data_IF_664865969710
#
_entry.id   IF_664865969710
#
_cell.length_a   1.000
_cell.length_b   1.000
_cell.length_c   1.000
_cell.angle_alpha   90.00
_cell.angle_beta   90.00
_cell.angle_gamma   90.00
#
_symmetry.space_group_name_H-M   'P 1'
#
loop_
_entity.id
_entity.type
_entity.pdbx_description
1 polymer ?
#
# COMPACT_ATOMS: atom_id res chain seq x y z
N UNK A 1 43.39 21.07 -23.20
CA UNK A 1 43.45 19.79 -22.63
C UNK A 1 42.87 19.18 -21.10
N UNK A 2 41.73 18.78 -21.06
CA UNK A 2 41.05 18.93 -19.48
C UNK A 2 40.31 17.43 -19.20
N UNK A 3 40.86 16.59 -18.53
CA UNK A 3 40.43 15.48 -18.12
C UNK A 3 38.87 15.45 -18.05
N UNK A 4 38.18 14.33 -18.07
CA UNK A 4 37.11 13.83 -17.78
C UNK A 4 36.62 12.49 -17.59
N UNK A 5 37.57 12.94 -16.31
CA UNK A 5 37.29 11.22 -15.32
C UNK A 5 36.94 11.54 -14.04
N UNK A 6 35.78 11.70 -13.23
CA UNK A 6 35.25 11.18 -12.35
C UNK A 6 33.88 11.35 -11.95
N UNK A 7 33.39 10.31 -12.51
CA UNK A 7 32.36 9.40 -12.18
C UNK A 7 32.25 8.95 -10.45
N UNK A 8 31.91 9.63 -9.82
CA UNK A 8 31.61 8.86 -8.55
C UNK A 8 30.67 7.56 -8.39
N UNK A 9 31.10 6.56 -8.01
CA UNK A 9 30.74 5.25 -7.74
C UNK A 9 29.65 5.80 -6.18
N UNK A 10 28.83 5.43 -6.36
CA UNK A 10 27.88 5.14 -5.30
C UNK A 10 27.47 3.88 -5.01
N UNK A 11 28.25 3.55 -3.27
CA UNK A 11 28.86 2.41 -2.28
C UNK A 11 27.18 1.65 -2.76
N UNK A 12 27.32 0.42 -3.24
CA UNK A 12 26.65 -0.53 -3.09
C UNK A 12 26.52 -1.02 -1.72
N UNK A 13 24.89 -0.52 -0.75
CA UNK A 13 25.19 -1.30 0.53
C UNK A 13 24.74 -2.69 0.00
N UNK A 14 26.06 -3.39 0.90
CA UNK A 14 25.71 -4.49 1.39
C UNK A 14 25.07 -5.12 2.35
N UNK A 15 23.51 -5.88 2.49
CA UNK A 15 22.40 -6.24 3.62
C UNK A 15 23.65 -7.58 4.20
N UNK A 16 24.20 -6.85 5.50
CA UNK A 16 24.66 -8.02 6.53
C UNK A 16 23.56 -8.39 7.24
N UNK A 17 23.33 -10.04 6.68
CA UNK A 17 22.36 -11.02 7.60
C UNK A 17 23.09 -10.93 8.74
N UNK A 18 22.33 -11.42 9.93
CA UNK A 18 22.71 -11.11 11.77
C UNK A 18 21.74 -12.38 11.18
N UNK A 19 22.41 -13.86 11.84
CA UNK A 19 21.86 -14.80 12.20
C UNK A 19 22.14 -14.59 13.82
N UNK A 20 21.43 -14.90 14.61
CA UNK A 20 21.06 -15.00 16.28
C UNK A 20 20.07 -16.01 16.58
N UNK A 21 21.09 -17.19 17.16
CA UNK A 21 20.67 -18.29 17.82
C UNK A 21 19.46 -18.28 18.88
N UNK A 22 18.95 -19.30 19.24
CA UNK A 22 18.17 -20.33 20.52
C UNK A 22 17.87 -19.51 21.89
N UNK A 23 16.87 -19.90 22.18
CA UNK A 23 16.70 -20.15 23.41
C UNK A 23 15.52 -20.83 23.77
N UNK A 24 15.68 -22.36 24.34
CA UNK A 24 14.52 -22.99 24.73
C UNK A 24 14.21 -23.02 26.47
N UNK A 25 13.19 -22.81 26.78
CA UNK A 25 12.86 -23.46 28.11
C UNK A 25 11.61 -23.76 28.64
N UNK A 26 10.89 -24.56 28.29
CA UNK A 26 10.51 -25.29 29.46
C UNK A 26 9.39 -24.66 30.38
N UNK A 27 8.59 -26.14 30.24
CA UNK A 27 7.27 -26.63 30.85
C UNK A 27 7.24 -26.38 32.20
N UNK A 28 5.88 -26.17 33.01
CA UNK A 28 4.90 -26.57 33.78
C UNK A 28 3.57 -26.66 33.53
N UNK A 29 3.24 -27.60 33.79
CA UNK A 29 1.53 -28.40 33.97
C UNK A 29 1.17 -27.88 35.43
N UNK A 30 0.05 -27.93 35.88
CA UNK A 30 -0.82 -27.60 36.87
C UNK A 30 -1.84 -28.05 36.39
N UNK A 31 -2.67 -29.44 37.18
CA UNK A 31 -4.27 -29.83 36.93
C UNK A 31 -4.72 -29.33 37.81
N UNK A 32 -6.32 -29.63 37.94
CA UNK A 32 -7.43 -29.05 38.35
C UNK A 32 -7.87 -28.36 39.11
N UNK A 33 -9.31 -28.48 39.22
CA UNK A 33 -10.17 -29.66 39.35
C UNK A 33 -12.02 -28.77 38.78
N UNK A 34 -12.91 -29.77 38.37
CA UNK A 34 -14.07 -29.62 38.18
C UNK A 34 -14.95 -28.74 39.25
N UNK A 35 -15.97 -28.52 38.62
CA UNK A 35 -17.40 -27.33 39.33
C UNK A 35 -18.14 -27.03 38.25
N UNK A 36 -19.38 -27.74 38.14
CA UNK A 36 -20.63 -26.90 38.03
C UNK A 36 -21.21 -26.87 37.08
N UNK A 37 -21.87 -27.42 36.12
CA UNK A 37 -22.94 -27.14 35.24
C UNK A 37 -23.74 -25.58 35.79
N UNK A 38 -24.47 -24.26 35.01
CA UNK A 38 -25.40 -24.16 35.19
C UNK A 38 -26.05 -23.61 33.82
N UNK A 39 -26.63 -24.14 32.89
CA UNK A 39 -27.31 -24.02 31.92
C UNK A 39 -27.71 -22.79 31.54
N UNK A 40 -27.40 -21.66 30.93
CA UNK A 40 -28.68 -20.70 30.51
C UNK A 40 -28.54 -20.16 29.30
N UNK A 41 -30.08 -20.08 29.19
CA UNK A 41 -30.89 -20.42 27.71
C UNK A 41 -29.71 -19.07 26.78
N UNK A 42 -29.46 -18.65 25.65
CA UNK A 42 -29.53 -18.15 24.63
C UNK A 42 -30.59 -16.98 24.43
N UNK A 43 -29.75 -15.62 24.68
CA UNK A 43 -30.73 -15.08 23.96
C UNK A 43 -30.64 -15.13 22.29
N UNK A 44 -31.72 -15.09 21.30
CA UNK A 44 -32.02 -14.90 20.25
C UNK A 44 -30.67 -13.96 19.91
N UNK A 45 -29.69 -13.98 18.51
CA UNK A 45 -28.67 -13.13 17.95
C UNK A 45 -29.67 -12.73 17.17
N UNK A 46 -30.35 -11.57 17.30
CA UNK A 46 -30.78 -10.74 16.16
C UNK A 46 -29.62 -10.59 14.97
N UNK A 47 -29.95 -11.28 14.11
CA UNK A 47 -29.27 -11.11 12.52
C UNK A 47 -29.34 -9.79 12.49
N UNK A 48 -27.83 -8.54 12.44
CA UNK A 48 -27.68 -7.62 12.18
C UNK A 48 -28.17 -7.80 10.50
N UNK A 49 -28.63 -7.10 9.98
CA UNK A 49 -28.66 -6.85 8.56
C UNK A 49 -27.31 -6.94 8.13
N UNK A 50 -26.93 -7.35 7.15
CA UNK A 50 -25.43 -7.73 6.45
C UNK A 50 -25.46 -6.78 5.53
N UNK A 51 -24.75 -5.61 6.08
CA UNK A 51 -24.23 -4.45 5.42
C UNK A 51 -23.85 -5.37 4.17
N UNK A 52 -24.34 -4.76 3.08
CA UNK A 52 -24.16 -5.43 1.56
C UNK A 52 -23.35 -4.13 1.22
N UNK A 53 -21.80 -4.29 1.23
CA UNK A 53 -20.67 -3.44 0.99
C UNK A 53 -21.08 -3.57 -1.00
N UNK A 54 -21.13 -2.52 -1.47
CA UNK A 54 -21.83 -2.42 -2.90
C UNK A 54 -20.36 -2.95 -3.69
N UNK A 55 -20.97 -4.19 -3.98
CA UNK A 55 -20.53 -4.97 -5.43
C UNK A 55 -20.60 -4.18 -6.39
N UNK A 56 -19.45 -3.94 -7.42
CA UNK A 56 -19.65 -3.50 -8.37
C UNK A 56 -20.91 -3.94 -9.47
N UNK A 57 -21.39 -2.90 -9.61
CA UNK A 57 -22.63 -3.78 -10.37
C UNK A 57 -22.47 -4.81 -11.40
N UNK A 58 -23.35 -5.95 -11.68
CA UNK A 58 -22.90 -6.66 -12.72
C UNK A 58 -23.07 -6.40 -14.03
N UNK A 59 -21.73 -6.28 -14.81
CA UNK A 59 -21.67 -5.77 -16.04
C UNK A 59 -21.07 -4.88 -16.57
N UNK A 60 -19.93 -4.55 -15.39
CA UNK A 60 -18.74 -3.64 -16.16
C UNK A 60 -17.50 -4.11 -16.52
N UNK A 61 -17.88 -4.26 -17.81
CA UNK A 61 -16.65 -5.26 -18.81
C UNK A 61 -15.47 -4.39 -17.78
N UNK A 62 -14.27 -5.00 -18.29
CA UNK A 62 -12.55 -4.88 -17.75
C UNK A 62 -12.67 -3.09 -17.91
N UNK A 63 -11.72 -2.60 -17.15
CA UNK A 63 -11.43 -1.31 -16.87
C UNK A 63 -11.11 -0.74 -18.14
N UNK A 64 -11.01 0.44 -19.33
CA UNK A 64 -10.43 0.33 -20.34
C UNK A 64 -9.07 0.52 -19.89
N UNK A 65 -7.80 -0.02 -20.83
CA UNK A 65 -6.51 0.22 -20.64
C UNK A 65 -6.20 1.67 -20.72
N UNK A 66 -5.30 2.14 -20.50
CA UNK A 66 -4.85 3.77 -20.92
C UNK A 66 -5.46 3.97 -22.60
N UNK A 67 -6.31 5.35 -22.43
CA UNK A 67 -6.26 5.73 -23.80
C UNK A 67 -5.11 5.93 -24.80
N UNK A 68 -4.70 5.71 -26.06
CA UNK A 68 -3.59 6.22 -26.55
C UNK A 68 -2.95 7.65 -26.24
N UNK A 69 -3.43 8.42 -25.93
CA UNK A 69 -3.12 9.86 -25.42
C UNK A 69 -2.11 10.05 -24.40
N UNK A 70 -2.68 9.27 -23.39
CA UNK A 70 -2.13 8.78 -22.45
C UNK A 70 -0.37 7.53 -22.23
N UNK A 71 -0.68 7.00 -23.22
CA UNK A 71 0.47 6.15 -23.25
C UNK A 71 1.47 6.30 -23.11
N UNK A 72 1.91 7.65 -24.05
CA UNK A 72 3.49 8.39 -24.09
C UNK A 72 3.98 8.47 -21.97
N UNK A 73 2.64 8.76 -21.68
CA UNK A 73 3.32 8.67 -20.17
C UNK A 73 3.09 7.73 -19.23
N UNK A 74 2.01 6.73 -19.61
CA UNK A 74 1.30 5.38 -19.13
C UNK A 74 2.21 4.14 -19.44
N UNK A 75 3.06 4.25 -20.58
CA UNK A 75 3.76 3.32 -20.72
C UNK A 75 3.27 2.49 -22.07
N UNK A 76 3.69 1.77 -22.61
CA UNK A 76 3.08 0.78 -23.97
C UNK A 76 3.31 -0.66 -23.58
N UNK A 77 2.13 -1.53 -23.92
CA UNK A 77 2.37 -2.39 -23.89
C UNK A 77 3.22 -3.31 -24.22
N UNK A 78 4.15 -3.00 -25.05
CA UNK A 78 5.24 -3.58 -25.60
C UNK A 78 6.66 -2.79 -24.52
N UNK A 79 6.92 -2.42 -23.65
CA UNK A 79 7.54 -1.76 -22.88
C UNK A 79 8.00 -3.02 -22.38
N UNK A 80 9.34 -3.12 -22.04
CA UNK A 80 9.97 -4.55 -21.14
C UNK A 80 10.14 -3.84 -19.41
N UNK A 81 9.71 -4.29 -18.84
CA UNK A 81 9.43 -4.47 -17.52
C UNK A 81 8.98 -5.26 -16.79
N UNK A 82 10.20 -5.74 -15.90
CA UNK A 82 10.27 -7.03 -14.65
C UNK A 82 8.85 -7.62 -14.17
N UNK A 83 8.18 -6.46 -13.59
CA UNK A 83 6.47 -6.80 -13.13
C UNK A 83 5.55 -6.63 -14.12
N UNK A 84 5.65 -5.46 -15.28
CA UNK A 84 4.94 -6.23 -16.58
C UNK A 84 5.01 -7.32 -17.29
N UNK A 85 6.16 -8.15 -16.99
CA UNK A 85 5.78 -9.74 -17.38
C UNK A 85 5.26 -10.33 -16.33
N UNK A 86 5.38 -10.22 -15.47
CA UNK A 86 4.87 -10.78 -14.13
C UNK A 86 3.17 -11.33 -14.73
N UNK A 87 2.72 -9.46 -14.79
CA UNK A 87 1.57 -9.56 -14.92
C UNK A 87 0.91 -10.57 -16.57
N UNK A 88 2.05 -10.14 -17.47
CA UNK A 88 1.94 -10.83 -18.65
C UNK A 88 1.60 -12.15 -18.16
N UNK A 89 2.88 -12.74 -17.66
CA UNK A 89 2.52 -14.33 -17.22
C UNK A 89 1.20 -14.76 -16.43
N UNK A 90 0.51 -13.90 -15.36
CA UNK A 90 -0.56 -14.47 -14.35
C UNK A 90 -1.82 -14.41 -15.36
N UNK A 91 -1.88 -13.26 -16.40
CA UNK A 91 -3.01 -13.11 -17.05
C UNK A 91 -3.18 -13.87 -18.44
N UNK A 92 -1.87 -14.08 -19.35
CA UNK A 92 -1.64 -14.85 -20.49
C UNK A 92 -0.92 -15.94 -20.46
N UNK A 93 -0.62 -16.40 -19.28
CA UNK A 93 0.66 -17.33 -19.00
C UNK A 93 2.08 -16.79 -19.90
N UNK A 94 2.33 -15.98 -19.98
CA UNK A 94 3.74 -15.84 -21.09
C UNK A 94 4.81 -16.16 -20.31
N UNK A 95 5.88 -17.08 -20.39
CA UNK A 95 6.82 -16.85 -19.85
C UNK A 95 7.50 -15.78 -19.69
N UNK A 96 8.23 -14.65 -18.50
CA UNK A 96 8.86 -14.12 -18.43
C UNK A 96 10.43 -14.50 -18.67
N UNK A 97 11.13 -13.62 -19.47
CA UNK A 97 12.53 -14.11 -20.11
C UNK A 97 13.71 -14.19 -19.11
N UNK A 98 14.38 -14.92 -18.89
CA UNK A 98 15.55 -15.37 -17.97
C UNK A 98 16.79 -13.74 -18.19
N UNK A 99 16.67 -13.81 -16.53
CA UNK A 99 17.08 -14.76 -15.58
C UNK A 99 15.21 -14.27 -14.34
N UNK A 100 14.71 -14.21 -15.22
CA UNK A 100 13.28 -13.62 -14.52
C UNK A 100 12.92 -15.14 -14.07
N UNK A 101 12.58 -15.08 -12.36
CA UNK A 101 11.79 -16.27 -12.07
C UNK A 101 10.25 -15.94 -12.50
N UNK A 102 9.02 -17.15 -12.20
CA UNK A 102 7.43 -17.12 -12.26
C UNK A 102 7.37 -16.61 -11.37
N UNK A 103 6.23 -15.68 -11.48
CA UNK A 103 5.59 -14.85 -10.39
C UNK A 103 4.66 -16.02 -9.59
N UNK A 104 4.48 -15.38 -8.39
CA UNK A 104 3.60 -16.21 -7.10
C UNK A 104 2.03 -15.60 -7.90
N UNK A 105 1.34 -15.50 -8.65
CA UNK A 105 -0.13 -14.88 -8.77
C UNK A 105 -0.90 -16.00 -7.51
N UNK A 106 -1.49 -14.87 -6.49
CA UNK A 106 -2.09 -15.35 -5.71
C UNK A 106 -3.79 -15.09 -6.06
N UNK A 107 -4.14 -14.07 -7.25
CA UNK A 107 -5.48 -13.46 -7.47
C UNK A 107 -5.45 -12.72 -8.71
N UNK A 108 -5.82 -13.31 -9.75
CA UNK A 108 -6.53 -12.46 -10.97
C UNK A 108 -7.79 -11.89 -10.86
N UNK A 109 -8.15 -10.44 -11.52
CA UNK A 109 -9.27 -9.78 -11.81
C UNK A 109 -9.24 -9.30 -13.06
N UNK A 110 -10.26 -9.02 -13.35
CA UNK A 110 -10.28 -8.04 -14.75
C UNK A 110 -9.00 -6.64 -14.94
N UNK A 111 -9.28 -5.93 -13.76
CA UNK A 111 -8.38 -4.90 -13.87
C UNK A 111 -7.35 -5.03 -13.26
N UNK A 112 -7.06 -5.98 -12.12
CA UNK A 112 -5.30 -5.71 -11.46
C UNK A 112 -4.84 -7.71 -11.05
N UNK A 113 -4.07 -8.37 -10.55
CA UNK A 113 -3.34 -9.28 -10.11
C UNK A 113 -3.41 -8.43 -9.13
N UNK A 114 -3.14 -9.72 -8.32
CA UNK A 114 -2.37 -9.74 -6.92
C UNK A 114 -1.53 -10.94 -6.86
N UNK A 115 -0.06 -10.38 -6.65
CA UNK A 115 1.06 -10.85 -6.39
C UNK A 115 1.71 -11.56 -4.97
N UNK A 116 1.96 -12.43 -4.70
CA UNK A 116 3.40 -12.52 -3.75
C UNK A 116 4.82 -12.12 -4.38
N UNK A 117 5.51 -10.68 -3.30
CA UNK A 117 6.37 -10.15 -4.08
C UNK A 117 7.78 -10.71 -3.90
N UNK A 118 9.16 -10.85 -4.33
CA UNK A 118 10.17 -11.35 -4.28
C UNK A 118 11.13 -10.58 -3.29
N UNK A 119 11.51 -11.40 -1.95
CA UNK A 119 11.61 -12.60 -1.82
C UNK A 119 10.48 -13.01 -1.30
N UNK A 120 9.97 -14.31 -1.75
CA UNK A 120 8.67 -14.76 -0.61
C UNK A 120 8.42 -15.19 0.53
N UNK A 121 10.10 -14.89 1.21
CA UNK A 121 10.07 -15.25 2.77
C UNK A 121 9.64 -13.81 3.01
N UNK A 122 9.05 -12.84 2.69
CA UNK A 122 8.69 -11.38 3.07
C UNK A 122 7.08 -11.32 3.04
N UNK A 123 6.50 -10.56 4.14
CA UNK A 123 5.07 -10.15 3.87
C UNK A 123 4.95 -9.01 3.01
N UNK A 124 5.38 -9.31 1.57
CA UNK A 124 5.51 -8.07 0.35
C UNK A 124 4.48 -8.35 -0.64
N UNK A 125 3.31 -8.16 -0.52
CA UNK A 125 2.07 -8.71 -1.62
C UNK A 125 1.84 -6.95 -2.07
N UNK A 126 1.67 -7.57 -3.27
CA UNK A 126 1.62 -6.02 -4.66
C UNK A 126 -0.15 -6.27 -5.30
N UNK A 127 -0.77 -5.41 -5.27
CA UNK A 127 -1.75 -4.97 -6.04
C UNK A 127 -1.33 -4.63 -7.83
N UNK A 128 -1.74 -5.22 -8.91
CA UNK A 128 -0.07 -5.00 -10.04
C UNK A 128 -1.97 -4.50 -10.93
N UNK A 129 -1.87 -3.88 -11.64
CA UNK A 129 -3.24 -3.52 -12.78
C UNK A 129 -2.97 -4.24 -13.87
N UNK A 130 -3.68 -5.01 -14.58
CA UNK A 130 -3.60 -5.67 -15.71
C UNK A 130 -3.60 -5.32 -17.20
N UNK A 131 -3.68 -3.22 -17.08
CA UNK A 131 -3.14 -2.52 -18.13
C UNK A 131 -1.69 -2.55 -17.80
N UNK A 132 -1.05 -1.60 -18.58
CA UNK A 132 0.20 -1.44 -18.76
C UNK A 132 0.03 0.47 -18.59
N UNK A 133 0.20 0.53 -16.93
CA UNK A 133 0.75 1.80 -16.02
C UNK A 133 1.77 1.69 -15.41
N UNK A 134 2.44 2.95 -16.04
CA UNK A 134 4.00 2.79 -15.39
C UNK A 134 4.15 3.48 -14.28
N UNK A 135 3.04 4.42 -13.46
CA UNK A 135 3.42 4.70 -12.02
C UNK A 135 2.19 5.68 -11.46
N UNK A 136 2.33 6.42 -10.80
CA UNK A 136 1.39 7.07 -10.17
C UNK A 136 1.42 8.77 -10.66
N UNK A 137 2.84 8.92 -11.85
CA UNK A 137 2.62 9.95 -12.80
C UNK A 137 1.54 9.64 -14.09
N UNK A 138 0.81 8.76 -14.05
CA UNK A 138 0.21 8.29 -15.09
C UNK A 138 -1.42 8.77 -15.02
N UNK A 139 -1.36 9.80 -15.83
CA UNK A 139 -2.83 10.75 -15.69
C UNK A 139 -3.99 9.93 -15.70
N UNK A 140 -3.72 8.81 -16.57
CA UNK A 140 -4.93 7.57 -17.01
C UNK A 140 -5.75 7.74 -15.41
N UNK A 141 -4.74 7.35 -14.15
CA UNK A 141 -5.25 7.22 -12.91
C UNK A 141 -6.54 8.02 -12.30
N UNK A 142 -6.12 9.54 -12.73
CA UNK A 142 -7.05 10.42 -12.35
C UNK A 142 -8.59 10.61 -13.08
N UNK A 143 -8.34 9.67 -14.10
CA UNK A 143 -9.95 9.91 -14.78
C UNK A 143 -10.76 8.83 -14.09
N UNK A 144 -12.30 8.95 -14.34
CA UNK A 144 -13.26 8.41 -14.17
C UNK A 144 -13.24 6.90 -15.11
N UNK A 145 -11.90 6.91 -15.68
CA UNK A 145 -12.31 5.33 -16.80
C UNK A 145 -11.37 4.22 -15.65
N UNK A 146 -10.24 4.65 -14.62
CA UNK A 146 -9.32 3.58 -13.82
C UNK A 146 -10.51 3.14 -12.57
N UNK A 147 -9.69 1.86 -12.85
CA UNK A 147 -10.07 1.54 -11.27
C UNK A 147 -9.41 1.95 -10.13
N UNK A 148 -10.51 1.44 -9.06
CA UNK A 148 -10.41 1.94 -7.63
C UNK A 148 -8.95 1.10 -6.74
N UNK A 149 -8.36 1.14 -7.76
CA UNK A 149 -6.96 0.04 -7.14
C UNK A 149 -7.01 0.16 -5.27
N UNK A 150 -7.06 1.58 -4.67
CA UNK A 150 -6.71 1.42 -3.41
C UNK A 150 -8.16 0.46 -2.34
N UNK A 151 -9.28 0.86 -2.84
CA UNK A 151 -10.00 -0.11 -2.78
C UNK A 151 -9.80 -1.52 -2.81
N UNK A 152 -9.71 -2.21 -4.03
CA UNK A 152 -9.14 -3.38 -4.50
C UNK A 152 -7.97 -3.92 -3.38
N UNK A 153 -6.94 -2.98 -3.56
CA UNK A 153 -5.87 -3.69 -2.21
C UNK A 153 -6.25 -3.55 -1.09
N UNK A 154 -7.22 -2.55 -0.32
CA UNK A 154 -7.71 -3.62 0.81
C UNK A 154 -8.97 -4.30 0.93
N UNK A 155 -9.65 -4.72 0.31
CA UNK A 155 -10.39 -5.69 -0.02
C UNK A 155 -9.64 -7.04 -0.27
N UNK A 156 -8.82 -7.08 -0.68
CA UNK A 156 -7.69 -8.15 -0.74
C UNK A 156 -6.18 -7.99 0.88
N UNK A 157 -6.13 -7.16 1.26
CA UNK A 157 -5.47 -7.25 2.23
C UNK A 157 -5.89 -7.05 3.64
N UNK A 158 -7.64 -6.89 3.76
CA UNK A 158 -8.12 -7.04 4.85
C UNK A 158 -8.13 -8.45 5.44
N UNK A 159 -8.73 -8.57 6.56
CA UNK A 159 -9.17 -10.00 7.05
C UNK A 159 -10.39 -11.04 6.40
N UNK A 160 -9.78 -12.06 6.04
CA UNK A 160 -10.73 -12.33 4.69
C UNK A 160 -10.54 -12.33 3.34
N UNK A 161 -9.28 -11.40 2.86
CA UNK A 161 -9.00 -10.98 1.69
C UNK A 161 -7.75 -12.59 1.18
N UNK A 162 -7.64 -12.12 -0.15
CA UNK A 162 -7.01 -12.85 -0.71
C UNK A 162 -4.96 -13.04 -0.70
N UNK A 163 -4.39 -11.95 0.62
CA UNK A 163 -3.65 -11.86 0.98
C UNK A 163 -3.30 -12.04 2.25
N UNK A 164 -2.33 -13.24 2.62
CA UNK A 164 -2.06 -13.79 3.65
C UNK A 164 -1.39 -13.13 4.89
N UNK A 165 -1.58 -12.06 5.36
CA UNK A 165 -1.27 -11.11 5.78
C UNK A 165 -1.37 -11.00 7.20
N UNK A 166 -0.54 -10.37 7.84
CA UNK A 166 -0.76 -10.59 9.51
C UNK A 166 -1.77 -8.93 9.70
N UNK A 167 -3.21 -9.49 9.33
CA UNK A 167 -3.73 -8.19 9.64
C UNK A 167 -4.01 -8.57 11.76
N UNK A 168 -4.12 -7.35 12.11
CA UNK A 168 -4.27 -6.11 12.02
C UNK A 168 -3.28 -5.03 10.79
N UNK A 169 -2.17 -5.55 11.36
CA UNK A 169 -1.21 -4.03 11.20
C UNK A 169 -0.99 -3.98 9.17
N UNK A 170 -1.69 -3.99 8.93
CA UNK A 170 -1.18 -3.82 7.15
C UNK A 170 -1.71 -2.21 6.90
N UNK A 171 -0.51 -2.03 5.88
CA UNK A 171 -0.71 -0.96 5.13
C UNK A 171 -0.78 -1.14 3.79
N UNK A 172 -0.82 -0.03 2.96
CA UNK A 172 -1.15 -0.23 1.68
C UNK A 172 0.04 1.49 1.26
N UNK A 173 0.69 1.23 0.44
CA UNK A 173 1.48 1.94 -0.37
C UNK A 173 2.54 2.32 -1.73
N UNK A 174 2.41 3.38 -2.05
CA UNK A 174 2.83 3.46 -2.93
C UNK A 174 4.34 4.16 -3.61
N UNK A 175 5.08 3.90 -4.08
CA UNK A 175 6.58 4.71 -4.07
C UNK A 175 6.41 5.74 -5.36
N UNK A 176 7.36 6.76 -5.65
CA UNK A 176 7.19 8.02 -6.42
C UNK A 176 8.06 7.10 -7.38
N UNK A 177 8.47 8.08 -8.76
CA UNK A 177 9.13 7.80 -10.20
C UNK A 177 10.57 7.70 -8.98
N UNK A 178 10.99 8.63 -8.39
CA UNK A 178 12.22 8.37 -7.88
C UNK A 178 12.51 7.77 -6.93
N UNK A 179 11.39 7.05 -6.47
CA UNK A 179 11.99 5.37 -5.53
C UNK A 179 11.61 4.28 -5.84
N UNK A 180 10.36 3.79 -6.39
CA UNK A 180 10.56 3.21 -7.89
C UNK A 180 11.39 2.33 -8.54
N UNK A 181 11.67 1.19 -8.55
CA UNK A 181 12.77 0.23 -9.59
C UNK A 181 12.02 -0.53 -10.74
N UNK A 182 11.07 -0.67 -10.30
CA UNK A 182 10.10 -1.11 -10.97
C UNK A 182 8.77 -0.41 -12.51
N UNK A 183 8.74 -0.22 -13.36
CA UNK A 183 8.28 0.67 -13.84
C UNK A 183 6.59 0.84 -14.33
N UNK A 184 6.34 -0.53 -13.66
CA UNK A 184 4.98 -0.90 -13.73
C UNK A 184 4.00 -0.34 -12.35
N UNK A 185 2.70 0.56 -12.63
CA UNK A 185 2.34 0.92 -11.39
C UNK A 185 1.84 -0.79 -10.30
N UNK A 186 2.09 -0.60 -9.03
CA UNK A 186 1.91 -1.49 -7.93
C UNK A 186 2.01 -0.91 -6.12
N UNK A 187 1.20 -1.45 -6.11
CA UNK A 187 0.50 -0.92 -4.63
C UNK A 187 0.78 -1.87 -3.60
N UNK A 188 2.12 -1.56 -2.85
CA UNK A 188 2.31 -2.65 -1.97
C UNK A 188 1.27 -2.86 -0.91
N UNK A 189 1.00 -3.80 -0.25
CA UNK A 189 0.30 -4.09 1.05
C UNK A 189 1.21 -5.13 1.79
N UNK A 190 1.49 -4.61 3.22
CA UNK A 190 2.46 -4.81 3.99
C UNK A 190 2.29 -4.40 5.05
N UNK A 191 3.11 -5.04 6.11
CA UNK A 191 2.81 -4.51 7.62
C UNK A 191 2.94 -3.01 8.03
N UNK A 192 2.50 -2.35 8.70
CA UNK A 192 2.86 -1.06 9.42
C UNK A 192 3.36 -1.27 10.80
N UNK A 193 4.16 -0.31 11.21
CA UNK A 193 5.13 -0.60 12.26
C UNK A 193 3.81 -0.26 13.40
N UNK A 194 3.90 -0.67 15.00
CA UNK A 194 2.89 -0.42 15.75
C UNK A 194 3.30 1.34 16.10
N UNK A 195 3.99 1.80 15.96
CA UNK A 195 4.48 2.95 16.70
C UNK A 195 3.72 4.37 15.67
N UNK A 196 3.53 3.83 13.97
CA UNK A 196 3.11 4.65 13.02
C UNK A 196 1.86 4.81 14.09
N UNK A 197 0.96 3.35 13.72
CA UNK A 197 -0.19 3.66 14.17
C UNK A 197 0.06 4.80 15.62
N UNK A 198 0.10 4.28 16.84
CA UNK A 198 -0.10 5.15 18.03
C UNK A 198 0.39 6.59 17.74
N UNK A 199 1.38 6.79 17.01
CA UNK A 199 1.55 8.79 16.68
C UNK A 199 0.40 8.88 15.84
N UNK A 200 -0.27 8.34 14.85
CA UNK A 200 -1.58 8.60 13.64
C UNK A 200 -2.56 8.81 15.06
N UNK A 201 -2.71 7.68 15.77
CA UNK A 201 -4.04 8.26 16.75
C UNK A 201 -3.85 9.50 18.05
N UNK A 202 -2.79 9.77 17.97
CA UNK A 202 -1.91 10.82 18.88
C UNK A 202 -1.88 12.01 17.62
N UNK A 203 -1.53 12.36 16.85
CA UNK A 203 -2.22 13.60 16.03
C UNK A 203 -3.52 13.44 15.73
N UNK A 204 -4.31 12.61 15.65
CA UNK A 204 -5.73 12.41 15.56
C UNK A 204 -6.60 13.39 17.16
N UNK A 205 -6.10 12.98 18.06
CA UNK A 205 -6.95 13.04 19.53
C UNK A 205 -5.93 14.72 19.61
N UNK A 206 -4.88 14.82 19.00
CA UNK A 206 -4.41 16.94 18.89
C UNK A 206 -5.33 17.62 17.80
N UNK A 207 -5.83 16.76 16.93
CA UNK A 207 -7.22 17.64 15.53
C UNK A 207 -6.08 17.94 14.71
N UNK A 208 -4.38 17.50 14.72
CA UNK A 208 -3.92 17.27 13.49
C UNK A 208 -3.54 16.64 12.55
N UNK A 209 -4.94 16.09 12.10
CA UNK A 209 -5.44 15.40 10.62
C UNK A 209 -6.43 15.84 10.04
N UNK A 210 -6.30 16.14 8.78
CA UNK A 210 -7.22 16.75 8.22
C UNK A 210 -8.59 15.64 8.45
N UNK A 211 -9.58 16.53 8.07
CA UNK A 211 -10.77 15.33 7.97
C UNK A 211 -11.17 15.87 6.74
N UNK A 212 -11.30 17.28 6.05
CA UNK A 212 -12.02 17.63 5.05
C UNK A 212 -10.97 17.56 3.75
N UNK A 213 -11.55 16.89 2.06
CA UNK A 213 -10.44 16.82 1.24
C UNK A 213 -9.74 18.53 1.02
N UNK A 214 -10.68 19.46 1.33
CA UNK A 214 -9.50 20.64 0.87
C UNK A 214 -8.67 21.38 1.73
N UNK A 215 -8.45 20.53 3.16
CA UNK A 215 -7.53 20.74 3.92
C UNK A 215 -6.36 19.73 3.79
N UNK A 216 -6.13 18.97 2.78
CA UNK A 216 -5.20 18.02 2.65
C UNK A 216 -4.21 18.36 3.10
N UNK A 217 -3.89 19.67 2.03
CA UNK A 217 -2.64 20.19 1.15
C UNK A 217 -1.90 20.99 2.35
N UNK A 218 -2.98 21.55 3.34
CA UNK A 218 -2.59 22.68 4.34
C UNK A 218 -1.32 22.33 5.57
N UNK A 219 -0.50 23.17 5.78
CA UNK A 219 0.77 23.20 6.71
C UNK A 219 0.25 21.97 8.01
N UNK A 220 -0.80 22.92 8.46
CA UNK A 220 -1.35 22.58 10.09
C UNK A 220 -1.64 20.86 10.12
N UNK A 221 -2.03 20.31 9.03
CA UNK A 221 -1.95 18.93 9.13
C UNK A 221 -0.87 18.30 8.14
N UNK A 222 0.24 18.62 8.35
CA UNK A 222 1.50 18.09 7.89
C UNK A 222 2.49 17.31 9.44
N UNK A 223 2.93 16.68 9.55
CA UNK A 223 3.10 15.87 10.37
C UNK A 223 4.09 14.91 10.61
N UNK A 224 5.78 14.99 11.43
CA UNK A 224 6.31 14.24 11.27
C UNK A 224 6.41 12.91 11.58
N UNK A 225 6.50 11.83 11.21
CA UNK A 225 6.50 10.18 11.84
C UNK A 225 7.55 9.65 11.20
N UNK A 226 7.91 8.95 12.65
CA UNK A 226 9.25 8.22 12.68
C UNK A 226 9.01 6.93 11.59
N UNK A 227 10.02 6.89 10.98
CA UNK A 227 9.98 5.31 9.64
C UNK A 227 11.00 4.23 10.88
N UNK A 228 11.82 3.60 9.77
CA UNK A 228 12.40 2.36 9.74
C UNK A 228 13.57 2.89 10.25
N UNK A 229 14.06 1.75 11.26
CA UNK A 229 15.25 2.44 12.10
C UNK A 229 16.42 2.88 11.47
N UNK A 230 17.11 3.95 11.26
CA UNK A 230 18.29 4.34 11.09
C UNK A 230 17.49 6.18 9.31
N UNK A 231 16.13 5.09 9.37
CA UNK A 231 15.91 6.64 8.27
C UNK A 231 15.35 8.27 9.17
N UNK A 232 15.16 8.15 10.27
CA UNK A 232 14.70 8.79 10.41
C UNK A 232 13.00 9.34 10.53
N UNK A 233 12.66 11.15 11.30
CA UNK A 233 11.51 11.08 11.07
C UNK A 233 11.76 11.62 9.49
N UNK A 234 10.36 12.15 8.69
CA UNK A 234 9.77 12.52 7.34
C UNK A 234 8.52 12.56 7.47
N UNK A 235 8.21 14.22 7.03
CA UNK A 235 7.27 14.62 7.46
C UNK A 235 5.71 14.04 6.31
N UNK A 236 4.55 13.88 6.83
CA UNK A 236 3.56 13.97 5.94
C UNK A 236 2.61 14.77 5.89
N UNK A 237 1.56 14.87 4.63
CA UNK A 237 0.50 15.46 4.62
C UNK A 237 -0.73 14.53 5.03
N UNK A 238 -1.47 14.62 6.83
CA UNK A 238 -2.57 13.51 7.13
C UNK A 238 -3.93 13.88 7.00
N UNK A 239 -4.26 12.81 6.28
CA UNK A 239 -5.67 13.31 6.38
C UNK A 239 -6.84 11.75 6.43
N UNK A 240 -7.99 12.09 7.24
CA UNK A 240 -8.53 10.65 7.62
C UNK A 240 -9.60 10.85 6.98
N UNK A 241 -10.11 9.58 6.00
CA UNK A 241 -11.10 8.95 5.39
C UNK A 241 -11.83 7.90 5.83
N UNK A 242 -13.39 8.21 5.92
CA UNK A 242 -14.57 7.08 6.44
C UNK A 242 -14.22 5.25 5.47
N UNK A 243 -13.71 5.67 4.25
CA UNK A 243 -13.40 4.87 3.47
C UNK A 243 -12.36 4.66 2.57
N UNK A 244 -12.40 4.14 1.34
CA UNK A 244 -11.63 4.13 0.14
C UNK A 244 -12.53 3.96 -1.00
N UNK A 245 -13.75 4.36 -0.96
CA UNK A 245 -14.71 4.52 -2.21
C UNK A 245 -14.71 5.43 -3.27
N UNK A 246 -13.92 6.42 -2.93
CA UNK A 246 -12.52 7.84 -4.09
C UNK A 246 -11.48 6.89 -4.49
N UNK A 247 -11.75 7.60 -6.01
CA UNK A 247 -9.54 6.79 -6.13
C UNK A 247 -9.04 7.85 -5.01
N UNK A 248 -7.73 7.81 -4.53
CA UNK A 248 -7.04 8.19 -3.98
C UNK A 248 -5.92 9.06 -4.99
N UNK A 249 -5.79 8.82 -5.99
CA UNK A 249 -4.95 9.48 -7.41
C UNK A 249 -5.67 10.42 -7.48
N UNK A 250 -6.86 10.69 -7.94
CA UNK A 250 -7.93 11.95 -7.91
C UNK A 250 -8.02 12.73 -6.77
N UNK A 251 -8.00 11.74 -5.71
CA UNK A 251 -7.93 13.06 -4.41
C UNK A 251 -7.27 13.55 -4.44
N UNK A 252 -5.49 12.33 -4.13
CA UNK A 252 -4.24 13.38 -4.21
C UNK A 252 -3.65 14.50 -5.44
N UNK A 253 -4.27 14.27 -6.53
CA UNK A 253 -4.04 15.30 -7.78
C UNK A 253 -4.41 16.89 -7.40
N UNK A 254 -6.17 16.43 -7.12
CA UNK A 254 -7.18 17.88 -7.15
C UNK A 254 -6.80 18.00 -5.63
N UNK A 255 -5.99 17.74 -4.73
CA UNK A 255 -6.49 18.61 -3.51
C UNK A 255 -5.31 18.97 -3.04
N UNK A 256 -3.83 18.56 -3.44
CA UNK A 256 -2.64 18.51 -2.89
C UNK A 256 -1.54 18.86 -4.04
N UNK A 257 -1.70 18.11 -5.36
CA UNK A 257 -0.78 18.36 -6.06
C UNK A 257 -0.98 19.48 -7.10
N UNK A 258 -1.95 19.45 -7.80
CA UNK A 258 -2.43 20.83 -8.73
C UNK A 258 -2.59 21.92 -7.63
N UNK A 259 -3.50 22.44 -6.52
CA UNK A 259 -3.65 23.94 -6.46
C UNK A 259 -2.13 23.81 -5.71
N UNK A 260 -0.77 23.07 -5.48
CA UNK A 260 0.35 23.68 -4.75
C UNK A 260 1.64 23.55 -6.39
N UNK A 261 0.94 23.14 -7.14
CA UNK A 261 1.97 23.31 -8.43
C UNK A 261 3.16 22.13 -8.38
N UNK A 262 2.63 20.69 -7.88
CA UNK A 262 3.37 20.09 -7.81
C UNK A 262 3.62 18.65 -7.96
N UNK A 263 4.39 17.84 -8.94
CA UNK A 263 4.79 17.04 -9.61
C UNK A 263 3.98 15.43 -9.24
N UNK A 264 2.86 14.69 -9.33
CA UNK A 264 2.78 13.36 -9.18
C UNK A 264 3.58 12.92 -9.52
N UNK A 265 4.92 12.71 -10.23
CA UNK A 265 5.70 11.56 -10.44
C UNK A 265 6.32 11.36 -8.91
N UNK A 266 6.62 12.90 -8.15
CA UNK A 266 7.03 12.78 -7.15
C UNK A 266 6.61 12.39 -5.86
N UNK A 267 5.55 11.94 -5.74
CA UNK A 267 4.54 11.56 -4.43
C UNK A 267 4.81 9.82 -4.03
N UNK A 268 4.48 10.18 -2.89
CA UNK A 268 4.52 8.59 -1.93
C UNK A 268 2.89 8.53 -1.59
N UNK A 269 2.49 7.93 -1.65
CA UNK A 269 0.95 7.86 -1.23
C UNK A 269 0.88 6.10 0.34
N UNK A 270 0.67 6.83 1.43
CA UNK A 270 0.56 5.55 2.13
C UNK A 270 -1.42 5.64 2.53
N UNK A 271 -1.45 4.31 2.75
CA UNK A 271 -2.73 4.32 3.70
C UNK A 271 -2.69 3.42 4.41
N UNK A 272 -3.33 3.82 5.96
CA UNK A 272 -3.13 2.95 7.05
C UNK A 272 -4.61 2.88 7.76
N UNK A 273 -4.98 1.55 7.93
CA UNK A 273 -6.51 1.46 8.27
C UNK A 273 -6.33 1.62 10.02
N UNK A 274 -7.21 3.00 10.47
CA UNK A 274 -7.40 2.64 12.12
C UNK A 274 -7.68 1.55 12.55
N UNK A 275 -6.47 1.21 13.60
CA UNK A 275 -6.93 -0.01 14.50
C UNK A 275 -7.47 0.27 15.75
N UNK A 276 -8.17 -0.25 16.45
CA UNK A 276 -8.44 -0.13 18.02
C UNK A 276 -8.13 -1.63 18.54
N UNK A 277 -8.37 -1.92 19.99
CA UNK A 277 -8.42 -3.14 20.48
C UNK A 277 -9.74 -4.03 19.99
N UNK A 278 -10.31 -3.50 19.50
CA UNK A 278 -11.19 -4.32 18.61
C UNK A 278 -11.32 -4.27 17.14
N UNK A 279 -10.05 -4.39 17.13
CA UNK A 279 -9.60 -4.31 15.31
C UNK A 279 -9.90 -2.90 14.66
N UNK A 280 -10.20 -3.25 13.37
CA UNK A 280 -10.49 -2.55 12.48
C UNK A 280 -12.05 -1.19 12.92
N UNK A 281 -11.37 0.04 12.71
CA UNK A 281 -12.60 0.63 13.52
C UNK A 281 -13.03 1.78 11.89
N UNK A 282 -13.39 0.96 10.97
CA UNK A 282 -13.88 1.48 9.92
C UNK A 282 -13.96 2.94 9.55
N UNK A 283 -12.09 3.01 9.23
CA UNK A 283 -11.61 4.60 8.68
C UNK A 283 -10.19 4.40 8.73
N UNK A 284 -9.56 5.42 7.58
CA UNK A 284 -7.92 5.23 7.30
C UNK A 284 -7.18 6.44 7.84
N UNK A 285 -6.12 6.38 7.61
CA UNK A 285 -5.19 7.41 7.66
C UNK A 285 -4.66 7.56 6.17
N UNK A 286 -4.96 8.41 5.23
CA UNK A 286 -3.83 9.02 4.03
C UNK A 286 -2.88 9.73 3.93
N UNK A 287 -2.05 9.43 3.83
CA UNK A 287 -0.53 9.68 3.86
C UNK A 287 -0.12 10.29 2.86
N UNK A 288 0.48 11.13 2.17
CA UNK A 288 0.87 11.75 1.14
C UNK A 288 2.54 12.34 1.42
N UNK A 289 3.34 12.41 0.82
CA UNK A 289 4.87 13.26 1.24
C UNK A 289 5.18 13.03 -0.25
N UNK A 290 6.05 14.08 -0.23
CA UNK A 290 7.35 14.29 -1.62
C UNK A 290 8.84 14.45 -0.99
N UNK A 291 9.49 15.28 -1.65
CA UNK A 291 10.41 15.53 -1.54
C UNK A 291 11.08 17.03 -1.52
N UNK A 292 9.80 17.53 -1.88
CA UNK A 292 8.91 19.01 -1.55
C UNK A 292 9.22 19.71 0.04
N UNK A 293 8.77 18.75 0.87
CA UNK A 293 8.56 18.67 2.52
C UNK A 293 9.79 19.15 3.04
N UNK A 294 9.68 19.55 3.80
CA UNK A 294 10.84 19.66 5.13
C UNK A 294 11.30 18.06 5.47
N UNK A 295 12.05 17.41 5.67
CA UNK A 295 12.31 15.91 5.77
C UNK A 295 11.21 15.20 5.25
N UNK A 296 10.36 15.74 3.98
CA UNK A 296 9.27 14.50 3.14
C UNK A 296 10.46 13.34 2.36
N UNK A 297 9.28 12.39 2.21
CA UNK A 297 10.19 11.09 1.57
C UNK A 297 9.16 11.21 0.07
N UNK A 298 9.73 10.28 -0.26
CA UNK A 298 9.33 10.34 -2.10
C UNK A 298 8.76 8.13 -1.78
N UNK A 299 9.02 7.47 -0.84
CA UNK A 299 9.43 5.88 -0.38
C UNK A 299 8.01 5.95 0.64
N UNK A 300 7.16 5.09 0.05
CA UNK A 300 6.45 4.26 0.87
C UNK A 300 6.60 3.24 2.18
N UNK A 301 8.20 2.73 1.85
CA UNK A 301 9.00 1.94 2.60
C UNK A 301 9.27 2.66 3.98
N UNK A 302 9.42 3.91 3.69
CA UNK A 302 9.55 4.23 5.30
C UNK A 302 8.98 3.76 6.04
N UNK A 303 7.22 3.91 5.99
CA UNK A 303 6.61 3.19 7.20
C UNK A 303 5.60 1.99 7.15
N UNK A 304 5.67 1.26 6.00
CA UNK A 304 6.09 0.06 5.72
C UNK A 304 6.76 -1.19 6.09
N UNK A 305 6.74 -2.21 6.29
CA UNK A 305 7.63 -2.75 6.96
C UNK A 305 7.20 -4.67 6.54
N UNK A 306 8.17 -5.82 5.46
CA UNK A 306 8.07 -6.61 5.04
C UNK A 306 8.85 -7.62 5.36
N UNK A 307 8.27 -8.09 6.70
CA UNK A 307 8.11 -9.29 7.38
C UNK A 307 7.74 -10.37 7.15
#
# INVERSE_FOLDING_TARGET
MNDPSNAREVPRRQFVALSGAVGAAALLAGAGPLGGAASAADPAHAESPADSCPTSPPGAGPSPCPPAQFQPLCGKPTDKDPLWNDVQFCVHGTVPPPPQLKPNCLKMSADYIILHGMPETRHNYLLVPTCRITGIECPFLETSGAANYWNDAWQNARSGGSVPVQYPNIGLGINSALSRQLQQLHIHMAGVRPSTQARLQDLEKMSRIATQLSHWGSPQYQAAITGAEGSGDRTYRVLKLPDLGQNLFTLLYRYVVNPAGLDMARQTLIVVPKMTAAGFAGSFYVLSSDDSLHDGTTTCDHLLVYR
#
